data_IF_359823417302
#
_entry.id   IF_359823417302
#
_cell.length_a   1.000
_cell.length_b   1.000
_cell.length_c   1.000
_cell.angle_alpha   90.00
_cell.angle_beta   90.00
_cell.angle_gamma   90.00
#
_symmetry.space_group_name_H-M   'P 1'
#
loop_
_entity.id
_entity.type
_entity.pdbx_description
1 polymer ?
#
# COMPACT_ATOMS: atom_id res chain seq x y z
N UNK A 1 -0.72 -22.72 -3.05
CA UNK A 1 -0.31 -22.25 -4.36
C UNK A 1 0.92 -21.22 -3.75
N UNK A 2 1.68 -20.83 -4.55
CA UNK A 2 2.90 -20.17 -4.66
C UNK A 2 1.87 -18.61 -5.07
N UNK A 3 3.03 -17.54 -4.24
CA UNK A 3 3.03 -16.21 -5.11
C UNK A 3 3.33 -15.90 -6.79
N UNK A 4 2.14 -15.18 -7.62
CA UNK A 4 2.48 -14.41 -8.96
C UNK A 4 3.60 -14.34 -9.28
N UNK A 5 4.08 -15.10 -9.46
CA UNK A 5 5.90 -14.64 -10.23
C UNK A 5 5.88 -13.42 -11.34
N UNK A 6 5.86 -12.43 -11.28
CA UNK A 6 5.86 -11.54 -11.97
C UNK A 6 7.36 -12.01 -12.88
N UNK A 7 7.28 -12.07 -14.42
CA UNK A 7 8.06 -13.05 -15.17
C UNK A 7 8.68 -12.13 -16.17
N UNK A 8 7.79 -10.56 -16.69
CA UNK A 8 8.30 -9.40 -16.78
C UNK A 8 8.38 -8.52 -16.60
N UNK A 9 10.18 -8.42 -15.62
CA UNK A 9 10.41 -7.10 -15.45
C UNK A 9 11.01 -6.06 -16.49
N UNK A 10 10.53 -5.07 -16.33
CA UNK A 10 10.91 -3.96 -16.97
C UNK A 10 12.17 -3.31 -17.33
N UNK A 11 12.85 -3.12 -16.29
CA UNK A 11 13.88 -2.68 -16.01
C UNK A 11 14.54 -3.09 -14.77
N UNK A 12 15.92 -3.45 -14.40
CA UNK A 12 16.85 -3.38 -12.95
C UNK A 12 17.65 -2.49 -12.28
N UNK A 13 17.37 -2.23 -11.71
CA UNK A 13 17.84 -1.09 -10.95
C UNK A 13 19.65 -0.97 -10.91
N UNK A 14 20.74 -1.74 -11.87
CA UNK A 14 22.09 -1.85 -11.52
C UNK A 14 22.29 -2.10 -10.27
N UNK A 15 22.05 -3.05 -9.39
CA UNK A 15 22.03 -3.03 -8.16
C UNK A 15 22.24 -4.51 -7.69
N UNK A 16 23.07 -5.04 -7.28
CA UNK A 16 23.26 -7.11 -7.01
C UNK A 16 22.11 -7.66 -6.45
N UNK A 17 21.71 -8.05 -7.35
CA UNK A 17 20.46 -8.81 -6.75
C UNK A 17 20.75 -9.95 -6.02
N UNK A 18 22.01 -10.68 -6.18
CA UNK A 18 22.57 -11.98 -4.92
C UNK A 18 22.71 -11.09 -4.11
N UNK A 19 23.13 -10.25 -3.64
CA UNK A 19 23.77 -9.50 -2.34
C UNK A 19 22.32 -9.40 -1.93
N UNK A 20 21.26 -8.79 -2.25
CA UNK A 20 20.00 -8.33 -1.94
C UNK A 20 19.27 -9.48 -1.17
N UNK A 21 19.45 -10.39 -2.23
CA UNK A 21 18.66 -11.91 -1.65
C UNK A 21 19.30 -12.47 -0.74
N UNK A 22 20.77 -12.30 -0.53
CA UNK A 22 21.31 -12.91 1.00
C UNK A 22 21.03 -12.46 2.07
N UNK A 23 20.93 -10.47 2.26
CA UNK A 23 20.57 -9.86 2.91
C UNK A 23 19.23 -10.03 3.17
N UNK A 24 18.05 -10.63 2.55
CA UNK A 24 16.39 -10.43 2.48
C UNK A 24 16.03 -12.30 3.06
N UNK A 25 15.51 -12.10 4.31
CA UNK A 25 14.62 -12.94 5.06
C UNK A 25 13.81 -13.69 3.62
N UNK A 26 14.00 -14.85 4.12
CA UNK A 26 13.01 -15.41 3.41
C UNK A 26 11.55 -15.76 3.96
N UNK A 27 10.70 -15.46 3.16
CA UNK A 27 9.70 -15.92 3.11
C UNK A 27 9.20 -17.90 2.62
N UNK A 28 9.08 -18.85 3.44
CA UNK A 28 9.29 -20.26 3.21
C UNK A 28 8.10 -20.59 2.57
N UNK A 29 8.05 -21.62 1.64
CA UNK A 29 6.47 -22.27 1.22
C UNK A 29 5.96 -22.92 2.10
N UNK A 30 5.08 -23.04 2.89
CA UNK A 30 4.00 -23.53 3.59
C UNK A 30 3.86 -22.63 4.80
N UNK A 31 4.61 -21.13 4.58
CA UNK A 31 4.65 -20.48 5.70
C UNK A 31 3.81 -19.31 5.39
N UNK A 32 3.33 -19.48 4.43
CA UNK A 32 1.94 -18.51 3.76
C UNK A 32 1.10 -19.22 2.97
N UNK A 33 -0.38 -18.45 2.94
CA UNK A 33 -1.08 -18.99 1.88
C UNK A 33 -1.85 -17.65 1.16
N UNK A 34 -2.11 -18.01 0.21
CA UNK A 34 -2.18 -16.91 -0.96
C UNK A 34 -3.64 -17.12 -0.33
N UNK A 35 -4.58 -15.82 -0.57
CA UNK A 35 -5.99 -15.89 -0.51
C UNK A 35 -6.48 -15.24 -1.66
N UNK A 36 -7.91 -15.68 -1.99
CA UNK A 36 -8.33 -15.31 -3.19
C UNK A 36 -9.28 -13.83 -2.99
N UNK A 37 -9.24 -12.87 -2.59
CA UNK A 37 -9.51 -11.59 -2.41
C UNK A 37 -8.48 -10.12 -3.36
N UNK A 38 -9.58 -9.98 -4.20
CA UNK A 38 -9.42 -8.59 -4.80
C UNK A 38 -8.63 -7.53 -4.31
N UNK A 39 -7.28 -7.36 -4.99
CA UNK A 39 -6.60 -6.11 -4.34
C UNK A 39 -6.47 -4.79 -5.86
N UNK A 40 -7.33 -3.89 -5.32
CA UNK A 40 -6.58 -2.60 -6.33
C UNK A 40 -5.71 -2.13 -6.40
N UNK A 41 -5.28 -1.46 -7.87
CA UNK A 41 -3.97 -1.13 -8.16
C UNK A 41 -2.66 -1.18 -8.90
N UNK A 42 -1.75 -0.57 -9.26
CA UNK A 42 -1.18 -1.19 -10.43
C UNK A 42 -0.05 -2.20 -10.05
N UNK A 43 0.34 -1.96 -9.29
CA UNK A 43 1.54 -3.17 -8.87
C UNK A 43 0.88 -4.31 -8.93
N UNK A 44 2.10 -5.32 -9.40
CA UNK A 44 1.32 -6.73 -8.89
C UNK A 44 1.85 -7.09 -7.84
N UNK A 45 0.33 -7.98 -6.97
CA UNK A 45 0.28 -7.83 -5.21
C UNK A 45 -0.26 -9.60 -5.55
N UNK A 46 -0.47 -10.12 -4.08
CA UNK A 46 -0.98 -11.40 -3.61
C UNK A 46 -1.36 -10.79 -2.42
N UNK A 47 -2.85 -11.23 -2.23
CA UNK A 47 -3.38 -11.26 -0.75
C UNK A 47 -2.72 -12.17 -0.18
N UNK A 48 -2.18 -12.70 1.28
CA UNK A 48 -1.91 -13.71 2.01
C UNK A 48 -1.97 -13.14 2.86
N UNK A 49 -2.28 -14.80 4.02
CA UNK A 49 -1.80 -15.08 5.00
C UNK A 49 -0.68 -15.76 5.25
N UNK A 50 0.29 -14.85 6.81
CA UNK A 50 1.49 -15.30 6.40
C UNK A 50 2.15 -15.60 7.79
N UNK A 51 2.73 -17.22 8.04
CA UNK A 51 3.06 -17.38 9.54
C UNK A 51 4.34 -15.94 9.80
N UNK A 52 4.09 -15.71 11.54
CA UNK A 52 4.92 -14.72 12.05
C UNK A 52 5.22 -15.75 13.42
N UNK A 53 6.75 -16.11 13.62
CA UNK A 53 7.24 -17.14 14.69
C UNK A 53 7.30 -16.19 15.88
N UNK A 54 6.67 -16.32 16.78
CA UNK A 54 6.44 -15.59 18.01
C UNK A 54 5.16 -14.84 18.11
N UNK A 55 3.98 -14.46 17.31
CA UNK A 55 2.98 -14.10 17.39
C UNK A 55 1.78 -14.80 17.30
N UNK A 56 1.90 -15.93 16.69
CA UNK A 56 1.12 -16.71 16.54
C UNK A 56 1.66 -18.41 16.54
N UNK A 57 0.22 -19.45 17.27
CA UNK A 57 0.33 -20.60 16.71
C UNK A 57 0.99 -21.08 14.95
N UNK A 58 1.70 -22.29 14.76
CA UNK A 58 2.00 -22.36 13.19
C UNK A 58 0.85 -23.29 12.87
N UNK A 59 0.46 -23.68 13.94
CA UNK A 59 -0.46 -24.86 13.32
C UNK A 59 -2.12 -23.95 12.96
N UNK A 60 -2.23 -22.83 13.90
CA UNK A 60 -3.10 -21.90 13.92
C UNK A 60 -3.55 -20.81 12.27
N UNK A 61 -3.96 -21.83 11.37
CA UNK A 61 -3.32 -21.21 10.09
C UNK A 61 -4.37 -19.99 10.17
N UNK A 62 -5.64 -19.86 10.45
CA UNK A 62 -6.80 -18.73 10.81
C UNK A 62 -6.28 -17.34 11.14
N UNK A 63 -5.13 -17.76 12.33
CA UNK A 63 -4.79 -16.25 13.27
C UNK A 63 -3.69 -15.88 12.40
N UNK A 64 -3.23 -16.27 11.33
CA UNK A 64 -2.12 -15.86 11.01
C UNK A 64 -2.51 -14.22 10.84
N UNK A 65 -1.55 -13.80 10.19
CA UNK A 65 -1.35 -11.46 9.99
C UNK A 65 -1.53 -11.99 8.57
N UNK A 66 -2.67 -10.97 7.62
CA UNK A 66 -2.84 -11.19 6.85
C UNK A 66 -2.22 -10.24 5.94
N UNK A 67 -1.32 -10.23 4.40
CA UNK A 67 -0.69 -9.21 4.24
C UNK A 67 -0.59 -8.94 2.76
N UNK A 68 -1.00 -7.89 2.02
CA UNK A 68 -0.44 -7.20 0.52
C UNK A 68 0.76 -7.36 0.61
N UNK A 69 1.30 -8.49 -0.36
CA UNK A 69 2.74 -8.45 -0.54
C UNK A 69 2.76 -8.42 -2.25
N UNK A 70 3.47 -7.27 -2.16
CA UNK A 70 3.83 -6.60 -3.95
C UNK A 70 5.03 -6.56 -4.10
N UNK A 71 5.09 -6.66 -5.40
CA UNK A 71 6.63 -6.66 -6.33
C UNK A 71 6.98 -5.25 -7.12
N UNK A 72 7.87 -5.07 -7.11
CA UNK A 72 8.39 -4.19 -8.03
C UNK A 72 8.62 -4.90 -9.92
N UNK A 73 7.84 -4.18 -11.20
CA UNK A 73 7.94 -4.62 -12.02
C UNK A 73 8.70 -3.94 -13.26
N UNK A 74 8.19 -2.40 -12.82
CA UNK A 74 8.99 -1.46 -13.55
C UNK A 74 10.83 -1.21 -13.72
N UNK A 75 10.98 -1.09 -11.97
CA UNK A 75 12.33 -0.84 -12.20
C UNK A 75 12.71 -2.14 -10.23
N UNK A 76 13.14 -3.64 -10.68
CA UNK A 76 13.07 -4.13 -9.71
C UNK A 76 14.78 -4.27 -9.36
N UNK A 77 14.99 -4.40 -7.93
CA UNK A 77 14.06 -4.59 -6.71
C UNK A 77 13.48 -3.27 -6.06
N UNK A 78 13.92 -2.28 -7.01
CA UNK A 78 14.42 -0.40 -6.13
C UNK A 78 12.79 0.05 -5.66
N UNK A 79 11.51 -0.42 -6.38
CA UNK A 79 10.81 -0.37 -5.84
C UNK A 79 9.91 -0.80 -4.64
N UNK A 80 10.35 -1.97 -4.63
CA UNK A 80 9.80 -2.78 -3.40
C UNK A 80 10.61 -2.21 -1.82
N UNK A 81 12.57 -1.85 -2.32
CA UNK A 81 12.97 -1.39 -1.42
C UNK A 81 12.77 -0.28 -0.91
N UNK A 82 11.96 1.09 -1.81
CA UNK A 82 12.06 2.19 -1.70
C UNK A 82 10.95 2.39 -1.06
N UNK A 83 9.27 1.70 -1.25
CA UNK A 83 8.47 1.50 -0.53
C UNK A 83 8.43 0.85 0.92
N UNK A 84 9.49 0.22 1.31
CA UNK A 84 9.55 0.06 2.24
C UNK A 84 10.88 1.21 3.32
N UNK A 85 11.78 1.88 2.41
CA UNK A 85 12.26 3.05 3.19
C UNK A 85 10.99 4.00 3.18
N UNK A 86 10.39 4.26 2.02
CA UNK A 86 9.05 5.38 2.57
C UNK A 86 8.43 4.83 4.28
N UNK A 87 7.86 3.75 4.18
CA UNK A 87 6.98 3.10 5.14
C UNK A 87 7.60 3.63 6.90
N UNK A 88 8.96 3.26 6.30
CA UNK A 88 10.18 3.20 7.48
C UNK A 88 10.45 4.95 8.19
N UNK A 89 10.26 5.65 7.06
CA UNK A 89 10.30 7.27 7.30
C UNK A 89 9.42 7.44 7.94
N UNK A 90 8.10 6.90 7.34
CA UNK A 90 7.13 7.59 7.96
C UNK A 90 6.89 7.10 9.07
N UNK A 91 6.94 6.16 10.04
CA UNK A 91 6.84 5.21 11.14
C UNK A 91 7.91 6.07 12.08
N UNK A 92 8.92 5.88 11.38
CA UNK A 92 10.09 7.06 12.66
C UNK A 92 9.86 8.77 12.70
N UNK A 93 8.92 9.38 11.58
CA UNK A 93 8.34 10.69 11.99
C UNK A 93 6.70 10.67 12.32
N UNK A 94 6.62 9.29 13.02
CA UNK A 94 5.12 8.98 13.79
C UNK A 94 3.48 9.40 13.13
N UNK A 95 3.90 9.14 11.78
CA UNK A 95 2.63 8.90 11.26
C UNK A 95 2.24 7.30 11.36
N UNK A 96 1.47 6.92 11.22
CA UNK A 96 0.19 5.87 11.21
C UNK A 96 0.22 4.60 10.25
N UNK A 97 1.55 4.31 9.89
CA UNK A 97 1.75 3.22 9.01
C UNK A 97 1.45 1.77 9.01
N UNK A 98 1.18 1.75 7.55
CA UNK A 98 0.88 -0.22 7.92
C UNK A 98 2.34 -0.89 8.12
N UNK A 99 2.16 -1.61 9.13
CA UNK A 99 3.58 -2.40 9.43
C UNK A 99 3.83 -3.11 8.02
N UNK A 100 5.06 -2.99 7.88
CA UNK A 100 6.22 -3.37 6.94
C UNK A 100 6.93 -4.27 7.13
N UNK A 101 7.71 -4.92 5.94
CA UNK A 101 8.85 -5.36 5.96
C UNK A 101 9.72 -6.21 4.26
N UNK A 102 10.53 -6.22 4.06
CA UNK A 102 10.80 -7.10 3.38
C UNK A 102 11.09 -8.37 3.05
N UNK A 103 10.72 -9.14 2.66
CA UNK A 103 10.89 -10.67 2.46
C UNK A 103 11.50 -11.12 1.10
N UNK A 104 12.60 -12.26 1.03
CA UNK A 104 12.41 -13.08 -0.54
C UNK A 104 11.49 -14.17 -0.83
N UNK A 105 10.26 -14.07 -1.44
CA UNK A 105 9.68 -14.95 -1.55
C UNK A 105 9.94 -15.42 -3.37
N UNK A 106 9.49 -16.58 -3.33
CA UNK A 106 9.34 -17.43 -4.52
C UNK A 106 10.67 -16.51 -6.18
N UNK A 107 11.79 -16.12 -5.39
CA UNK A 107 13.22 -15.67 -5.96
C UNK A 107 12.68 -14.05 -6.10
N UNK A 108 11.36 -13.81 -5.63
CA UNK A 108 11.34 -12.37 -5.74
C UNK A 108 11.49 -11.63 -4.46
N UNK A 109 11.88 -10.44 -4.58
CA UNK A 109 12.22 -9.35 -3.46
C UNK A 109 10.28 -8.86 -3.68
N UNK A 110 9.60 -9.43 -2.12
CA UNK A 110 8.48 -8.61 -1.95
C UNK A 110 8.54 -7.72 -1.04
N UNK A 111 7.64 -6.61 -0.85
CA UNK A 111 7.51 -5.80 0.24
C UNK A 111 6.25 -5.96 0.92
N UNK A 112 6.09 -6.19 2.22
CA UNK A 112 4.79 -6.99 2.67
C UNK A 112 3.99 -6.13 3.57
N UNK A 113 3.06 -5.42 3.28
CA UNK A 113 2.20 -4.40 4.18
C UNK A 113 1.31 -5.39 4.99
N UNK A 114 1.14 -5.36 6.63
CA UNK A 114 0.38 -5.86 7.07
C UNK A 114 -1.34 -5.44 6.42
N UNK A 115 -2.14 -5.96 6.74
CA UNK A 115 -3.37 -5.47 6.44
C UNK A 115 -3.96 -5.11 7.98
N UNK A 116 -4.80 -4.29 7.39
CA UNK A 116 -4.89 -3.35 9.02
C UNK A 116 -6.51 -3.33 9.04
N UNK A 117 -7.06 -3.31 8.05
CA UNK A 117 -8.62 -3.20 7.96
C UNK A 117 -9.51 -4.82 9.34
N UNK A 118 -10.30 -4.59 9.96
CA UNK A 118 -10.95 -5.45 10.77
C UNK A 118 -12.32 -6.03 10.26
N UNK A 119 -12.43 -7.08 10.91
CA UNK A 119 -14.32 -7.81 10.33
C UNK A 119 -15.17 -6.49 10.72
N UNK A 120 -15.81 -5.73 9.29
CA UNK A 120 -16.63 -5.00 9.10
C UNK A 120 -16.45 -3.33 8.82
N UNK A 121 -15.03 -3.36 8.95
CA UNK A 121 -14.40 -2.01 8.19
C UNK A 121 -14.07 -2.14 6.73
N UNK A 122 -14.57 -0.75 5.94
CA UNK A 122 -14.03 -0.83 5.27
C UNK A 122 -13.05 0.30 4.59
N UNK A 123 -12.12 0.24 3.75
CA UNK A 123 -11.13 1.22 3.20
C UNK A 123 -11.96 2.59 2.14
N UNK A 124 -12.23 3.62 3.04
CA UNK A 124 -12.79 4.96 1.68
C UNK A 124 -11.42 4.99 0.76
N UNK A 125 -11.25 4.91 -0.50
CA UNK A 125 -10.47 5.44 -0.92
C UNK A 125 -10.53 6.77 -1.49
N UNK A 126 -9.35 7.56 -1.51
CA UNK A 126 -9.88 9.22 -2.05
C UNK A 126 -10.04 9.19 -3.17
N UNK A 127 -10.50 8.52 -4.17
CA UNK A 127 -11.40 9.04 -5.24
C UNK A 127 -12.86 8.62 -4.57
N UNK A 128 -13.29 7.91 -4.13
CA UNK A 128 -13.97 7.68 -3.72
C UNK A 128 -14.76 9.08 -2.73
N UNK A 129 -14.12 9.80 -1.46
CA UNK A 129 -14.09 10.90 -0.71
C UNK A 129 -14.51 11.91 -1.90
N UNK A 130 -14.03 12.34 -3.48
CA UNK A 130 -14.59 13.16 -3.91
C UNK A 130 -15.85 12.65 -4.61
N UNK A 131 -15.96 11.56 -4.73
CA UNK A 131 -17.20 11.10 -5.56
C UNK A 131 -18.47 11.48 -4.54
N UNK A 132 -18.34 10.80 -3.44
CA UNK A 132 -19.34 11.12 -2.31
C UNK A 132 -19.22 12.52 -2.02
N UNK A 133 -18.48 13.22 -2.41
CA UNK A 133 -18.91 15.31 -2.02
C UNK A 133 -19.37 15.63 -3.58
N UNK A 134 -19.29 15.22 -4.54
CA UNK A 134 -20.09 15.38 -5.49
C UNK A 134 -21.02 14.82 -6.07
N UNK A 135 -21.56 14.08 -4.97
CA UNK A 135 -22.95 13.12 -5.11
C UNK A 135 -22.65 12.49 -6.73
N UNK A 136 -21.82 12.08 -6.84
CA UNK A 136 -21.60 11.10 -8.00
C UNK A 136 -21.66 9.55 -7.78
N UNK A 137 -22.41 8.61 -8.17
CA UNK A 137 -22.71 7.23 -8.04
C UNK A 137 -21.35 6.50 -7.90
N UNK A 138 -20.37 7.14 -8.73
CA UNK A 138 -18.64 5.78 -9.18
C UNK A 138 -17.91 6.94 -9.25
N UNK A 139 -16.73 6.22 -9.28
CA UNK A 139 -15.64 6.71 -9.34
C UNK A 139 -14.93 7.43 -11.02
N UNK A 140 -16.19 6.96 -12.14
CA UNK A 140 -15.60 7.38 -13.28
C UNK A 140 -15.10 9.24 -13.52
N UNK A 141 -16.19 10.04 -12.89
CA UNK A 141 -15.56 11.44 -12.88
C UNK A 141 -14.31 11.55 -12.91
N UNK A 142 -14.15 11.18 -11.24
CA UNK A 142 -12.58 11.43 -10.45
C UNK A 142 -11.80 10.57 -11.76
N UNK A 143 -12.02 9.33 -12.56
CA UNK A 143 -10.61 9.31 -13.24
C UNK A 143 -11.03 9.86 -14.79
N UNK A 144 -12.16 10.36 -15.02
CA UNK A 144 -12.08 11.88 -16.60
C UNK A 144 -11.29 12.56 -16.09
N UNK A 145 -11.38 13.52 -14.68
CA UNK A 145 -10.64 14.25 -14.55
C UNK A 145 -8.44 13.97 -14.51
N UNK A 146 -8.30 13.20 -13.67
CA UNK A 146 -6.99 12.60 -13.83
C UNK A 146 -6.52 12.13 -15.36
N UNK A 147 -7.28 11.66 -16.36
CA UNK A 147 -6.80 11.38 -17.62
C UNK A 147 -7.18 12.60 -18.34
N UNK A 148 -7.69 14.08 -18.10
CA UNK A 148 -7.63 14.97 -18.58
C UNK A 148 -6.56 15.83 -18.04
N UNK A 149 -6.09 15.62 -17.39
CA UNK A 149 -4.76 16.27 -16.88
C UNK A 149 -4.89 17.62 -15.25
N UNK A 150 -6.65 17.59 -15.14
CA UNK A 150 -7.17 18.39 -14.39
C UNK A 150 -6.92 18.48 -12.59
N UNK A 151 -6.67 17.27 -12.71
CA UNK A 151 -6.29 16.86 -11.24
C UNK A 151 -5.74 18.29 -9.92
N UNK A 152 -4.91 18.51 -10.23
CA UNK A 152 -4.30 19.87 -9.68
C UNK A 152 -5.19 21.20 -9.81
N UNK A 153 -5.67 21.12 -10.56
CA UNK A 153 -7.11 22.56 -10.62
C UNK A 153 -8.29 22.32 -9.81
N UNK A 154 -8.81 20.71 -10.24
CA UNK A 154 -9.92 20.46 -9.50
C UNK A 154 -9.94 19.91 -8.19
N UNK A 155 -8.87 19.11 -7.56
CA UNK A 155 -8.94 18.44 -6.94
C UNK A 155 -7.73 19.06 -5.60
N UNK A 156 -8.14 20.21 -5.33
CA UNK A 156 -7.62 21.07 -4.35
C UNK A 156 -7.51 20.44 -3.26
N UNK A 157 -6.57 21.27 -2.06
CA UNK A 157 -6.22 21.01 -0.97
C UNK A 157 -7.73 21.14 0.00
N UNK A 158 -8.32 22.83 -0.82
CA UNK A 158 -9.62 22.93 0.01
C UNK A 158 -10.72 21.98 -0.47
N UNK A 159 -10.60 21.95 -1.77
CA UNK A 159 -11.84 20.92 -2.08
C UNK A 159 -11.63 19.44 -1.08
N UNK A 160 -10.45 19.11 -1.12
CA UNK A 160 -10.34 17.53 -0.14
C UNK A 160 -10.89 17.88 1.57
N UNK A 161 -10.53 19.11 2.11
CA UNK A 161 -10.96 19.63 2.99
C UNK A 161 -12.49 19.34 3.46
N UNK A 162 -13.07 19.97 2.39
CA UNK A 162 -14.58 19.95 2.90
C UNK A 162 -15.07 19.13 2.12
N UNK A 163 -14.64 18.32 1.54
CA UNK A 163 -14.83 16.43 1.09
C UNK A 163 -14.80 15.87 2.30
N UNK A 164 -13.78 15.86 3.36
CA UNK A 164 -13.52 15.37 4.83
C UNK A 164 -14.63 16.16 5.66
N UNK A 165 -14.82 17.38 5.84
CA UNK A 165 -15.96 17.88 6.91
C UNK A 165 -17.20 17.49 6.65
N UNK A 166 -17.47 17.19 4.93
CA UNK A 166 -18.75 16.87 4.61
C UNK A 166 -19.45 15.63 5.16
N UNK A 167 -18.31 14.99 4.81
CA UNK A 167 -18.77 13.33 4.86
C UNK A 167 -18.24 12.41 5.84
N UNK A 168 -17.17 12.81 6.41
CA UNK A 168 -16.92 12.68 8.32
C UNK A 168 -17.00 13.66 9.43
N UNK A 169 -18.42 14.08 9.69
CA UNK A 169 -18.39 15.48 10.30
C UNK A 169 -17.63 15.39 11.85
N UNK A 170 -18.01 14.14 12.10
CA UNK A 170 -17.69 13.51 13.60
C UNK A 170 -16.07 13.05 13.29
N UNK A 171 -14.85 13.21 12.39
CA UNK A 171 -13.92 12.52 12.98
C UNK A 171 -12.96 13.72 12.10
N UNK A 172 -13.35 14.44 11.30
CA UNK A 172 -12.80 15.53 10.31
C UNK A 172 -11.54 16.62 10.88
N UNK A 173 -11.90 17.12 12.40
CA UNK A 173 -10.36 17.31 12.60
C UNK A 173 -9.22 16.54 12.89
N UNK A 174 -9.65 15.32 13.08
CA UNK A 174 -8.11 14.35 13.21
C UNK A 174 -8.25 13.88 11.67
N UNK A 175 -8.98 13.54 10.95
CA UNK A 175 -8.61 13.14 9.36
C UNK A 175 -7.74 14.27 8.77
N UNK A 176 -8.36 15.93 8.76
CA UNK A 176 -7.73 16.62 8.41
C UNK A 176 -6.10 16.62 8.82
N UNK A 177 -5.73 16.52 10.34
CA UNK A 177 -4.85 16.90 10.93
C UNK A 177 -3.82 15.69 10.30
N UNK A 178 -4.39 14.68 10.32
CA UNK A 178 -3.27 13.21 9.89
C UNK A 178 -3.04 13.77 8.20
N UNK A 179 -4.05 14.41 7.17
CA UNK A 179 -4.01 14.10 5.89
C UNK A 179 -2.53 15.41 5.89
N UNK A 180 -2.93 16.28 6.58
CA UNK A 180 -1.99 17.36 6.27
C UNK A 180 0.00 17.10 6.73
N UNK A 181 0.04 16.18 7.95
CA UNK A 181 0.91 15.48 8.20
C UNK A 181 1.62 13.91 7.41
N UNK A 182 0.37 14.07 6.64
CA UNK A 182 0.74 12.91 5.27
C UNK A 182 1.35 14.06 3.80
N UNK A 183 0.55 14.92 3.53
CA UNK A 183 1.42 16.14 3.11
C UNK A 183 2.52 16.37 2.94
N UNK A 184 2.98 16.85 4.65
CA UNK A 184 3.93 17.08 4.64
C UNK A 184 5.62 16.00 4.64
N UNK A 185 5.00 14.62 4.84
CA UNK A 185 5.74 13.42 4.48
C UNK A 185 6.25 13.20 3.26
N UNK A 186 5.10 13.38 2.27
CA UNK A 186 5.14 13.63 1.16
C UNK A 186 5.96 14.59 0.66
N UNK A 187 5.79 15.90 0.91
CA UNK A 187 6.86 16.89 0.12
C UNK A 187 8.54 16.47 0.92
N UNK A 188 8.38 16.34 1.95
CA UNK A 188 9.82 15.93 2.25
C UNK A 188 10.57 14.70 1.76
N UNK A 189 9.59 13.28 1.13
CA UNK A 189 10.17 12.60 0.60
C UNK A 189 10.44 12.79 -0.75
N UNK A 190 9.31 13.73 -1.43
CA UNK A 190 9.66 13.62 -2.68
C UNK A 190 8.65 12.29 -3.53
N UNK A 191 7.10 12.07 -2.31
CA UNK A 191 6.57 11.36 -3.49
C UNK A 191 5.68 12.34 -3.81
N UNK A 192 5.69 12.08 -4.90
CA UNK A 192 4.81 12.64 -6.05
C UNK A 192 3.48 12.15 -7.30
N UNK A 193 3.18 10.77 -6.10
CA UNK A 193 2.26 9.77 -6.42
C UNK A 193 1.37 9.85 -4.90
N UNK A 194 0.37 10.53 -5.01
CA UNK A 194 -0.50 10.79 -3.97
C UNK A 194 -2.23 10.53 -3.85
#
# INVERSE_FOLDING_TARGET
MKLTKVRQIENYSGVSIGSIHKASKPLRQGYYKVLDYPISGDAPKDFIQAYKYGERSEERLKDWPKFIAKVGHKWYPMESITEYLLNRIGEVMGLNMAKSELRLADEQLRFLSRYFLQEGENLVHGAQLYSGYLEEKDDEFVMEIEKKGLTRELLTFQVTIEAIKLLFPNDSERIIRDFVRMLCFDAITGNNDR
#
